data_IF_685882752740
#
_entry.id   IF_685882752740
#
_cell.length_a   1.000
_cell.length_b   1.000
_cell.length_c   1.000
_cell.angle_alpha   90.00
_cell.angle_beta   90.00
_cell.angle_gamma   90.00
#
_symmetry.space_group_name_H-M   'P 1'
#
loop_
_entity.id
_entity.type
_entity.pdbx_description
1 polymer ?
#
# COMPACT_ATOMS: atom_id res chain seq x y z
N UNK A 1 3.48 30.99 2.62
CA UNK A 1 2.32 30.40 3.57
C UNK A 1 2.72 30.67 5.00
N UNK A 2 1.88 31.83 5.88
CA UNK A 2 2.18 31.77 7.68
C UNK A 2 2.70 30.18 8.09
N UNK A 3 3.24 30.30 9.22
CA UNK A 3 4.16 29.10 9.40
C UNK A 3 3.02 27.80 10.28
N UNK A 4 1.74 28.52 10.76
CA UNK A 4 0.66 27.81 11.12
C UNK A 4 -0.11 27.64 10.17
N UNK A 5 -0.28 27.76 8.99
CA UNK A 5 -1.51 28.17 8.06
C UNK A 5 -0.40 26.58 7.36
N UNK A 6 0.75 26.48 7.50
CA UNK A 6 1.43 25.63 6.40
C UNK A 6 1.18 24.07 7.24
N UNK A 7 1.06 23.73 8.73
CA UNK A 7 0.75 22.73 9.26
C UNK A 7 -0.40 22.23 9.15
N UNK A 8 -1.68 23.26 9.06
CA UNK A 8 -2.68 22.70 8.58
C UNK A 8 -3.24 22.26 7.67
N UNK A 9 -2.65 22.42 6.52
CA UNK A 9 -2.67 22.24 5.22
C UNK A 9 -1.62 20.90 4.84
N UNK A 10 -0.29 20.94 5.57
CA UNK A 10 -0.24 18.78 5.73
C UNK A 10 -0.96 18.37 7.02
N UNK A 11 -1.74 18.61 7.70
CA UNK A 11 -2.46 17.90 8.46
C UNK A 11 -4.11 17.58 7.65
N UNK A 12 -4.76 18.35 6.59
CA UNK A 12 -5.70 18.20 5.92
C UNK A 12 -4.98 16.67 4.72
N UNK A 13 -3.89 17.06 4.05
CA UNK A 13 -3.26 16.07 3.27
C UNK A 13 -3.44 14.71 4.28
N UNK A 14 -2.36 15.11 5.41
CA UNK A 14 -2.36 13.92 5.73
C UNK A 14 -3.56 12.75 6.36
N UNK A 15 -4.78 13.82 6.94
CA UNK A 15 -5.81 13.31 7.31
C UNK A 15 -6.60 12.46 6.04
N UNK A 16 -6.28 12.89 4.46
CA UNK A 16 -7.12 12.21 3.59
C UNK A 16 -5.66 11.41 3.17
N UNK A 17 -4.76 10.81 3.41
CA UNK A 17 -4.01 9.93 3.07
C UNK A 17 -4.26 8.92 4.08
N UNK A 18 -4.16 8.99 4.98
CA UNK A 18 -4.86 8.06 6.59
C UNK A 18 -6.00 7.59 6.04
N UNK A 19 -7.10 8.29 5.59
CA UNK A 19 -8.44 8.07 4.95
C UNK A 19 -8.65 6.98 4.21
N UNK A 20 -7.41 7.31 2.49
CA UNK A 20 -7.88 6.31 1.88
C UNK A 20 -7.06 4.94 2.15
N UNK A 21 -6.06 5.43 3.19
CA UNK A 21 -5.72 3.55 3.49
C UNK A 21 -6.46 2.43 5.19
N UNK A 22 -7.26 3.61 5.53
CA UNK A 22 -8.76 3.01 6.84
C UNK A 22 -9.35 2.26 6.16
N UNK A 23 -8.64 1.09 5.57
CA UNK A 23 -9.73 -0.35 4.62
C UNK A 23 -10.62 -0.84 5.82
N UNK A 24 -11.62 -0.67 5.90
CA UNK A 24 -12.14 -1.36 7.52
C UNK A 24 -13.18 -1.75 7.05
N UNK A 25 -13.16 -1.56 5.23
CA UNK A 25 -14.60 -2.70 4.62
C UNK A 25 -13.60 -4.49 4.95
N UNK A 26 -12.17 -4.47 4.86
CA UNK A 26 -11.97 -6.15 4.97
C UNK A 26 -12.81 -6.98 5.68
N UNK A 27 -12.87 -6.20 7.12
CA UNK A 27 -13.55 -7.33 8.16
C UNK A 27 -14.93 -7.28 7.88
N UNK A 28 -15.66 -6.48 7.27
CA UNK A 28 -16.83 -6.39 6.96
C UNK A 28 -17.36 -7.51 5.52
N UNK A 29 -16.17 -7.71 5.00
CA UNK A 29 -16.49 -9.14 3.78
C UNK A 29 -17.82 -10.31 4.31
N UNK A 30 -17.32 -11.02 5.31
CA UNK A 30 -18.75 -11.96 5.68
C UNK A 30 -20.25 -11.26 5.78
N UNK A 31 -19.97 -10.15 6.37
CA UNK A 31 -21.35 -9.44 6.58
C UNK A 31 -22.01 -8.91 5.06
N UNK A 32 -21.11 -8.59 4.61
CA UNK A 32 -21.67 -8.04 3.35
C UNK A 32 -22.10 -9.24 2.16
N UNK A 33 -21.65 -10.43 2.76
CA UNK A 33 -21.95 -11.86 1.48
C UNK A 33 -23.02 -12.20 2.24
N UNK A 34 -22.93 -12.17 3.64
CA UNK A 34 -24.36 -12.67 4.22
C UNK A 34 -25.65 -11.54 3.62
N UNK A 35 -25.33 -10.17 3.64
CA UNK A 35 -26.80 -9.65 4.03
C UNK A 35 -26.97 -9.50 2.22
N UNK A 36 -26.21 -9.82 1.06
CA UNK A 36 -26.15 -9.32 -0.39
C UNK A 36 -26.58 -11.00 -1.13
N UNK A 37 -26.53 -12.27 -0.05
CA UNK A 37 -26.25 -13.27 -0.51
C UNK A 37 -25.67 -14.11 -1.28
N UNK A 38 -23.93 -13.28 -1.66
CA UNK A 38 -23.12 -13.91 -2.46
C UNK A 38 -22.23 -14.81 -2.33
N UNK A 39 -21.96 -15.52 -3.35
CA UNK A 39 -20.78 -16.18 -3.05
C UNK A 39 -19.17 -15.69 -2.59
N UNK A 40 -18.10 -16.31 -1.98
CA UNK A 40 -17.15 -15.93 -1.23
C UNK A 40 -16.04 -15.18 -2.45
N UNK A 41 -16.64 -16.07 -3.75
CA UNK A 41 -15.81 -15.43 -4.89
C UNK A 41 -16.57 -13.70 -5.64
N UNK A 42 -17.53 -13.89 -5.46
CA UNK A 42 -18.15 -12.30 -5.65
C UNK A 42 -18.01 -11.60 -5.01
N UNK A 43 -18.08 -12.10 -3.37
CA UNK A 43 -17.39 -10.84 -2.47
C UNK A 43 -16.13 -10.05 -2.62
N UNK A 44 -14.96 -10.59 -3.22
CA UNK A 44 -14.12 -9.97 -3.96
C UNK A 44 -13.99 -8.63 -4.77
N UNK A 45 -15.34 -8.62 -5.74
CA UNK A 45 -15.42 -7.50 -6.14
C UNK A 45 -15.87 -6.70 -5.35
N UNK A 46 -16.19 -6.26 -3.94
CA UNK A 46 -16.55 -5.30 -2.94
C UNK A 46 -14.81 -4.96 -3.05
N UNK A 47 -13.58 -5.61 -3.00
CA UNK A 47 -12.18 -4.82 -2.75
C UNK A 47 -12.02 -4.66 -4.08
N UNK A 48 -12.53 -5.53 -5.21
CA UNK A 48 -11.47 -5.17 -6.46
C UNK A 48 -11.92 -3.97 -7.11
N UNK A 49 -13.13 -3.34 -7.16
CA UNK A 49 -14.23 -2.58 -7.36
C UNK A 49 -13.45 -1.00 -6.83
N UNK A 50 -13.02 -1.22 -5.80
CA UNK A 50 -12.07 0.07 -4.86
C UNK A 50 -10.73 0.19 -5.71
N UNK A 51 -9.84 -1.20 -5.57
CA UNK A 51 -8.43 -1.37 -5.92
C UNK A 51 -7.95 -1.50 -7.28
N UNK A 52 -8.79 -1.62 -8.18
CA UNK A 52 -8.55 -1.40 -9.71
C UNK A 52 -8.87 -0.03 -10.52
N UNK A 53 -9.43 1.03 -9.75
CA UNK A 53 -10.12 2.11 -10.23
C UNK A 53 -8.76 2.89 -9.78
N UNK A 54 -8.77 2.58 -8.11
CA UNK A 54 -7.26 3.55 -7.91
C UNK A 54 -5.99 2.91 -8.27
N UNK A 55 -5.73 1.71 -8.80
CA UNK A 55 -4.49 1.34 -9.56
C UNK A 55 -4.85 2.13 -10.66
N UNK A 56 -5.51 1.87 -11.60
CA UNK A 56 -5.41 2.23 -12.98
C UNK A 56 -5.65 3.99 -13.52
N UNK A 57 -5.82 4.71 -12.19
CA UNK A 57 -6.31 6.31 -12.59
C UNK A 57 -5.00 6.58 -11.65
N UNK A 58 -4.21 6.16 -10.83
CA UNK A 58 -2.55 6.75 -10.13
C UNK A 58 -1.86 7.52 -10.70
N UNK A 59 -1.74 6.75 -12.46
CA UNK A 59 -0.85 6.92 -13.20
C UNK A 59 -1.71 8.27 -14.07
N UNK A 60 -2.85 8.79 -14.85
CA UNK A 60 -3.31 9.46 -15.16
C UNK A 60 -3.36 10.30 -14.06
N UNK A 61 -3.55 10.18 -13.00
CA UNK A 61 -3.71 11.54 -11.73
C UNK A 61 -2.57 12.03 -11.96
N UNK A 62 -1.56 11.77 -11.42
CA UNK A 62 -0.09 11.88 -11.55
C UNK A 62 0.55 12.56 -12.46
N UNK A 63 0.12 12.09 -13.62
CA UNK A 63 0.17 13.46 -15.23
C UNK A 63 -0.58 14.46 -14.91
N UNK A 64 -1.57 14.52 -14.84
CA UNK A 64 -2.47 15.69 -14.92
C UNK A 64 -2.28 16.64 -13.80
N UNK A 65 -2.24 15.97 -12.14
CA UNK A 65 -2.40 16.96 -10.94
C UNK A 65 -1.33 18.05 -11.02
N UNK A 66 -0.40 18.33 -11.69
CA UNK A 66 0.28 19.58 -11.99
C UNK A 66 -0.54 20.23 -13.06
N UNK A 67 -1.49 20.31 -13.59
CA UNK A 67 -2.16 21.10 -14.72
C UNK A 67 -3.89 21.92 -14.16
N UNK A 68 -4.07 21.21 -12.83
CA UNK A 68 -5.30 21.13 -11.68
C UNK A 68 -4.77 22.90 -10.61
N UNK A 69 -5.59 23.32 -10.33
CA UNK A 69 -5.24 24.50 -9.22
C UNK A 69 -5.64 23.19 -8.03
N UNK A 70 -4.59 23.00 -7.10
CA UNK A 70 -4.52 22.64 -6.25
C UNK A 70 -5.90 22.17 -4.95
N UNK A 71 -6.46 23.82 -4.28
CA UNK A 71 -7.44 23.46 -3.51
C UNK A 71 -8.66 22.72 -4.12
N UNK A 72 -9.15 22.91 -5.62
CA UNK A 72 -10.87 22.48 -6.21
C UNK A 72 -10.12 20.98 -6.48
N UNK A 73 -8.76 20.37 -6.67
CA UNK A 73 -8.13 19.64 -7.00
C UNK A 73 -8.52 18.76 -5.73
N UNK A 74 -8.05 18.91 -4.58
CA UNK A 74 -8.36 18.45 -3.04
C UNK A 74 -9.84 18.37 -2.72
N UNK A 75 -10.19 19.46 -3.06
CA UNK A 75 -11.60 19.33 -2.66
C UNK A 75 -12.69 17.96 -3.00
N UNK A 76 -12.77 18.05 -4.90
CA UNK A 76 -12.89 17.10 -5.66
C UNK A 76 -12.63 15.40 -5.41
N UNK A 77 -11.03 15.63 -4.86
CA UNK A 77 -10.78 14.05 -4.33
C UNK A 77 -11.43 13.84 -2.85
N UNK A 78 -11.57 14.39 -1.84
CA UNK A 78 -11.55 14.39 -0.47
C UNK A 78 -13.48 14.02 -0.69
N UNK A 79 -14.23 14.90 -1.27
CA UNK A 79 -15.53 14.74 -1.29
C UNK A 79 -16.42 14.08 -2.18
N UNK A 80 -15.71 13.53 -3.42
CA UNK A 80 -15.59 12.42 -4.00
C UNK A 80 -15.48 11.17 -3.76
N UNK A 81 -14.65 10.77 -2.62
CA UNK A 81 -14.54 9.72 -1.98
C UNK A 81 -15.20 9.63 -1.10
N UNK A 82 -16.09 10.61 -0.37
CA UNK A 82 -16.63 11.03 0.80
C UNK A 82 -18.14 10.62 -0.18
N UNK A 83 -18.71 10.90 -1.42
CA UNK A 83 -19.60 10.56 -1.59
C UNK A 83 -19.71 8.70 -1.57
N UNK A 84 -18.65 8.83 -2.31
CA UNK A 84 -18.80 7.67 -2.70
C UNK A 84 -19.02 6.68 -1.58
N UNK A 85 -18.39 6.93 -0.11
CA UNK A 85 -18.47 6.00 1.19
C UNK A 85 -19.96 6.47 1.90
N UNK A 86 -20.96 7.10 1.60
CA UNK A 86 -22.43 7.88 1.32
C UNK A 86 -23.13 6.55 0.76
N UNK A 87 -22.73 6.72 -0.64
CA UNK A 87 -23.50 5.47 -1.81
C UNK A 87 -23.25 4.16 -0.92
N UNK A 88 -22.04 4.10 -0.96
CA UNK A 88 -21.87 2.57 -0.29
C UNK A 88 -22.45 2.37 1.01
N UNK A 89 -22.58 2.79 2.21
CA UNK A 89 -23.25 3.27 3.12
C UNK A 89 -24.49 2.86 3.21
N UNK A 90 -25.42 3.54 2.26
CA UNK A 90 -26.91 3.86 1.82
C UNK A 90 -27.24 2.46 0.72
N UNK A 91 -26.53 1.78 0.48
CA UNK A 91 -26.56 0.84 -0.39
C UNK A 91 -27.31 -0.58 -0.25
N UNK A 92 -28.84 -0.58 -0.76
CA UNK A 92 -29.69 -1.31 -0.76
C UNK A 92 -29.53 -2.56 -1.47
N UNK A 93 -28.72 -2.55 -2.45
CA UNK A 93 -28.78 -3.76 -3.76
C UNK A 93 -26.86 -3.69 -4.03
N UNK A 94 -25.92 -4.81 -4.03
CA UNK A 94 -24.80 -4.64 -4.75
C UNK A 94 -24.35 -4.06 -5.76
N UNK A 95 -25.41 -3.91 -6.58
CA UNK A 95 -24.34 -3.09 -7.90
C UNK A 95 -24.32 -2.05 -7.22
N UNK A 96 -25.15 -1.35 -6.48
CA UNK A 96 -25.11 0.10 -5.80
C UNK A 96 -23.78 0.22 -5.02
N UNK A 97 -23.17 -0.92 -4.56
CA UNK A 97 -22.15 -0.76 -3.97
C UNK A 97 -20.91 -1.10 -3.97
N UNK A 98 -21.21 -1.57 -5.18
CA UNK A 98 -20.24 -1.78 -6.21
C UNK A 98 -19.70 -0.52 -7.24
N UNK A 99 -21.08 0.19 -7.08
CA UNK A 99 -20.81 1.61 -7.89
C UNK A 99 -20.06 2.94 -7.14
N UNK A 100 -20.47 2.75 -6.14
CA UNK A 100 -20.02 3.76 -4.67
C UNK A 100 -18.00 3.36 -4.43
N UNK A 101 -17.84 1.80 -4.65
CA UNK A 101 -16.78 1.41 -4.62
C UNK A 101 -15.92 1.70 -5.71
N UNK A 102 -16.22 2.05 -6.70
CA UNK A 102 -15.57 2.72 -7.80
C UNK A 102 -15.65 3.84 -7.82
N UNK A 103 -16.30 4.97 -7.34
CA UNK A 103 -16.25 6.45 -7.00
C UNK A 103 -15.35 6.24 -6.18
N UNK A 104 -14.85 5.84 -4.74
CA UNK A 104 -14.21 5.72 -3.74
C UNK A 104 -12.95 5.40 -4.72
N UNK A 105 -12.58 4.51 -5.23
CA UNK A 105 -11.30 3.96 -5.70
C UNK A 105 -10.66 5.31 -6.40
N UNK A 106 -11.47 5.32 -7.28
CA UNK A 106 -11.20 6.83 -8.47
C UNK A 106 -10.69 8.20 -7.77
N UNK A 107 -11.64 8.45 -6.35
CA UNK A 107 -11.28 9.59 -6.28
C UNK A 107 -10.15 9.02 -4.99
N UNK A 108 -9.62 7.83 -4.42
CA UNK A 108 -8.64 7.92 -3.62
C UNK A 108 -7.52 7.67 -4.52
N UNK A 109 -7.56 6.78 -5.32
CA UNK A 109 -6.42 7.85 -6.85
C UNK A 109 -5.65 9.26 -6.87
N UNK A 110 -7.18 10.15 -6.68
CA UNK A 110 -6.55 11.89 -7.10
C UNK A 110 -6.00 11.86 -5.24
N UNK A 111 -6.44 11.26 -4.49
CA UNK A 111 -5.81 11.73 -2.83
C UNK A 111 -4.23 11.50 -2.73
N UNK A 112 -4.53 9.61 -3.63
CA UNK A 112 -2.57 9.43 -3.13
C UNK A 112 -2.11 10.49 -4.04
N UNK A 113 -2.66 10.56 -5.25
CA UNK A 113 -0.90 11.04 -6.17
C UNK A 113 -1.14 12.92 -5.90
N UNK A 114 -1.84 13.19 -5.18
CA UNK A 114 -1.68 14.81 -4.57
C UNK A 114 -1.00 14.97 -3.53
N UNK A 115 -1.55 14.06 -2.55
CA UNK A 115 -0.79 14.04 -1.35
C UNK A 115 0.64 14.26 -1.56
N UNK A 116 1.53 13.69 -1.85
CA UNK A 116 2.98 14.23 -2.15
C UNK A 116 3.47 14.99 -2.30
N UNK A 117 2.93 15.45 -3.49
CA UNK A 117 2.72 16.72 -4.39
C UNK A 117 2.53 17.95 -3.81
N UNK A 118 1.52 18.07 -3.12
CA UNK A 118 1.20 19.07 -2.26
C UNK A 118 2.07 19.12 -0.65
N UNK A 119 2.09 18.27 0.01
CA UNK A 119 3.14 18.28 0.99
C UNK A 119 4.17 19.01 0.33
N UNK A 120 5.33 18.16 -0.41
CA UNK A 120 6.64 18.92 -0.78
C UNK A 120 6.25 20.26 -1.58
N UNK A 121 4.81 20.77 -1.61
CA UNK A 121 4.88 22.35 -2.22
C UNK A 121 4.57 22.97 -1.03
N UNK A 122 3.97 22.79 0.17
CA UNK A 122 3.31 23.89 0.95
C UNK A 122 4.50 23.80 2.07
N UNK A 123 5.30 23.05 2.42
CA UNK A 123 6.09 23.46 3.21
C UNK A 123 7.65 24.07 2.80
N UNK A 124 8.49 24.43 3.76
CA UNK A 124 10.00 25.24 3.23
C UNK A 124 10.66 24.17 3.04
N UNK A 125 11.64 24.24 2.11
CA UNK A 125 13.01 23.12 2.10
C UNK A 125 13.59 22.49 3.07
N UNK A 126 13.96 22.86 4.26
CA UNK A 126 14.17 22.45 5.75
C UNK A 126 12.99 21.81 6.34
N UNK A 127 11.97 22.31 6.36
CA UNK A 127 10.74 21.36 7.30
C UNK A 127 10.08 20.14 5.71
N UNK A 128 10.68 19.70 5.16
CA UNK A 128 10.11 18.67 3.77
C UNK A 128 9.76 17.42 4.82
N UNK A 129 11.57 17.20 5.10
CA UNK A 129 11.78 15.79 5.18
C UNK A 129 10.32 15.57 7.13
N UNK A 130 10.24 16.55 7.80
CA UNK A 130 9.18 16.42 8.66
C UNK A 130 7.74 16.38 8.06
N UNK A 131 7.58 17.03 7.40
CA UNK A 131 6.05 16.78 6.65
C UNK A 131 6.26 15.37 5.60
N UNK A 132 6.95 15.21 5.42
CA UNK A 132 7.00 13.69 4.36
C UNK A 132 6.92 12.54 5.41
N UNK A 133 8.10 12.62 6.63
CA UNK A 133 7.88 11.50 7.86
C UNK A 133 6.37 11.42 8.00
N UNK A 134 6.03 12.36 8.51
CA UNK A 134 4.62 12.14 9.17
C UNK A 134 3.52 11.85 8.34
N UNK A 135 3.41 12.49 6.96
CA UNK A 135 2.58 12.03 5.65
C UNK A 135 3.11 10.17 5.63
N UNK A 136 3.62 9.92 5.41
CA UNK A 136 4.04 8.86 5.37
C UNK A 136 3.92 7.70 6.45
N UNK A 137 3.88 8.14 7.53
CA UNK A 137 3.45 7.19 8.91
C UNK A 137 1.94 6.93 9.04
N UNK A 138 1.56 8.37 8.41
CA UNK A 138 -0.30 8.15 8.03
C UNK A 138 -0.84 6.73 7.91
N UNK A 139 -0.20 6.85 6.20
CA UNK A 139 -0.99 5.63 5.81
C UNK A 139 -0.42 4.09 6.17
N UNK A 140 0.67 3.57 7.05
CA UNK A 140 0.55 2.74 8.18
C UNK A 140 -0.55 2.63 8.80
N UNK A 141 -0.17 3.52 9.74
CA UNK A 141 -1.01 4.08 10.41
C UNK A 141 -2.72 3.50 10.58
N UNK A 142 -2.97 3.75 8.79
CA UNK A 142 -4.43 3.84 8.45
C UNK A 142 -4.64 2.24 8.27
N UNK A 143 -3.77 1.50 7.42
CA UNK A 143 -3.65 0.67 7.31
C UNK A 143 -4.19 -0.51 8.76
N UNK A 144 -3.51 -0.02 10.06
CA UNK A 144 -3.38 -0.74 11.02
C UNK A 144 -4.61 -0.33 11.82
N UNK A 145 -5.19 0.86 11.33
CA UNK A 145 -6.48 1.29 12.49
C UNK A 145 -7.84 0.89 11.96
N UNK A 146 -7.87 0.75 10.37
CA UNK A 146 -8.35 -0.36 9.67
C UNK A 146 -9.18 -1.73 10.20
N UNK A 147 -8.49 -2.33 10.28
CA UNK A 147 -9.40 -3.60 10.94
C UNK A 147 -9.80 -3.66 12.57
N UNK A 148 -8.82 -2.91 12.94
CA UNK A 148 -9.38 -2.82 14.10
C UNK A 148 -11.29 -2.16 14.71
N UNK A 149 -10.48 -0.93 14.28
CA UNK A 149 -11.65 0.25 13.88
C UNK A 149 -13.00 -0.63 13.24
N UNK A 150 -12.46 -1.54 12.38
CA UNK A 150 -13.96 -2.26 11.42
C UNK A 150 -14.08 -3.11 12.26
N UNK A 151 -13.34 -4.00 12.94
CA UNK A 151 -14.39 -5.18 13.58
C UNK A 151 -14.89 -4.69 15.19
N UNK A 152 -14.50 -3.35 15.79
CA UNK A 152 -15.18 -2.67 16.96
C UNK A 152 -16.60 -2.06 16.25
N UNK A 153 -16.48 -1.54 15.08
CA UNK A 153 -17.53 -0.67 14.64
C UNK A 153 -18.98 -1.66 14.58
N UNK A 154 -18.36 -3.14 13.59
CA UNK A 154 -19.40 -4.69 13.25
C UNK A 154 -20.10 -5.09 14.88
N UNK A 155 -19.00 -4.98 15.63
CA UNK A 155 -19.62 -5.68 16.87
C UNK A 155 -20.75 -4.87 17.14
N UNK A 156 -21.01 -3.87 16.92
CA UNK A 156 -21.85 -2.84 17.41
C UNK A 156 -23.08 -2.46 16.39
N UNK A 157 -22.90 -2.24 15.81
CA UNK A 157 -23.70 -2.10 14.44
C UNK A 157 -23.58 -2.73 12.79
N UNK A 158 -24.29 -1.93 12.11
CA UNK A 158 -24.03 -2.81 10.73
C UNK A 158 -22.98 -2.49 9.96
N UNK A 159 -22.53 -3.60 9.03
CA UNK A 159 -21.31 -3.12 8.13
C UNK A 159 -21.37 -1.78 7.28
N UNK A 160 -22.58 -1.45 7.04
CA UNK A 160 -22.78 -0.09 6.39
C UNK A 160 -22.31 1.05 7.51
N UNK A 161 -21.92 0.95 8.46
CA UNK A 161 -21.13 2.18 9.57
C UNK A 161 -19.80 1.93 8.97
N UNK A 162 -19.32 1.08 8.50
CA UNK A 162 -18.07 0.81 8.05
C UNK A 162 -17.42 2.05 7.33
N UNK A 163 -18.36 2.56 6.20
CA UNK A 163 -18.53 3.40 5.53
C UNK A 163 -18.91 4.69 5.74
N UNK A 164 -19.39 5.11 6.71
CA UNK A 164 -19.82 6.25 7.54
C UNK A 164 -18.85 6.92 7.90
N UNK A 165 -18.00 6.13 8.71
CA UNK A 165 -16.71 6.54 9.36
C UNK A 165 -15.89 7.83 8.77
N UNK A 166 -16.12 7.43 7.03
CA UNK A 166 -15.57 8.11 6.64
C UNK A 166 -15.84 9.27 6.10
N UNK A 167 -16.84 9.34 6.28
CA UNK A 167 -17.69 11.25 5.67
C UNK A 167 -17.16 12.13 6.96
N UNK A 168 -17.10 11.80 8.21
CA UNK A 168 -16.57 13.16 9.09
C UNK A 168 -15.22 13.13 8.64
N UNK A 169 -14.73 12.30 8.45
CA UNK A 169 -13.51 12.72 8.09
C UNK A 169 -12.91 13.03 6.89
N UNK A 170 -13.76 13.30 5.72
CA UNK A 170 -13.71 13.82 4.67
C UNK A 170 -14.47 15.04 5.04
N UNK A 171 -15.47 15.52 5.78
CA UNK A 171 -15.88 16.43 6.15
C UNK A 171 -14.37 17.52 6.90
N UNK A 172 -13.79 17.02 7.50
CA UNK A 172 -13.09 17.80 8.72
C UNK A 172 -11.99 17.75 7.42
N UNK A 173 -11.33 16.52 6.99
CA UNK A 173 -10.37 16.91 5.41
C UNK A 173 -10.47 18.04 4.87
N UNK A 174 -11.63 17.98 4.44
CA UNK A 174 -12.25 19.76 3.30
C UNK A 174 -11.79 20.39 3.89
N UNK A 175 -12.88 20.85 5.48
CA UNK A 175 -12.76 22.05 5.89
C UNK A 175 -11.08 22.60 6.35
N UNK A 176 -10.54 21.60 6.60
CA UNK A 176 -9.46 22.26 6.93
C UNK A 176 -8.04 22.49 5.69
N UNK A 177 -8.58 21.92 4.51
CA UNK A 177 -8.08 22.05 3.16
C UNK A 177 -8.84 23.44 2.64
N UNK A 178 -10.13 23.79 2.79
CA UNK A 178 -10.69 25.21 2.67
C UNK A 178 -9.49 26.01 3.39
N UNK A 179 -9.49 26.09 4.64
CA UNK A 179 -8.67 26.74 5.49
C UNK A 179 -7.09 27.51 4.68
N UNK A 180 -6.75 26.02 4.50
CA UNK A 180 -4.75 25.83 4.56
C UNK A 180 -4.47 25.96 3.19
N UNK A 181 -5.33 25.81 1.86
CA UNK A 181 -4.64 25.25 0.74
C UNK A 181 -5.09 26.66 0.13
N UNK A 182 -5.89 27.34 0.30
CA UNK A 182 -6.21 28.86 -0.22
C UNK A 182 -4.67 29.37 -0.73
N UNK A 183 -4.57 29.41 -2.32
CA UNK A 183 -3.27 30.47 -2.94
C UNK A 183 -2.23 29.31 -3.05
N UNK A 184 -2.03 27.91 -2.61
CA UNK A 184 -1.22 27.56 -3.12
C UNK A 184 -1.08 27.09 -4.48
N UNK A 185 0.11 27.03 -5.01
CA UNK A 185 0.45 26.41 -6.21
C UNK A 185 1.16 25.48 -6.57
N UNK A 186 0.62 24.58 -7.56
CA UNK A 186 2.06 22.93 -7.45
C UNK A 186 2.68 24.33 -8.83
N UNK A 187 3.89 24.34 -8.52
CA UNK A 187 5.02 24.94 -10.22
C UNK A 187 4.72 23.86 -11.28
N UNK A 188 4.93 24.31 -11.77
CA UNK A 188 4.54 23.85 -13.30
C UNK A 188 5.61 22.72 -13.58
N UNK A 189 4.88 21.35 -13.27
CA UNK A 189 5.93 20.15 -13.88
C UNK A 189 5.29 19.93 -15.41
N UNK A 190 6.39 19.96 -15.67
CA UNK A 190 6.33 19.25 -17.23
C UNK A 190 6.81 18.10 -16.83
N UNK A 191 6.34 17.25 -17.24
CA UNK A 191 6.40 15.64 -17.22
C UNK A 191 6.70 14.95 -18.60
N UNK A 192 8.30 14.93 -19.07
CA UNK A 192 8.33 14.62 -20.06
C UNK A 192 8.12 12.78 -20.13
N UNK A 193 6.84 12.91 -20.26
CA UNK A 193 5.95 11.38 -20.58
C UNK A 193 6.62 10.58 -21.22
N UNK A 194 7.78 10.88 -22.68
CA UNK A 194 7.76 9.94 -23.43
C UNK A 194 9.40 9.00 -23.09
N UNK A 195 10.21 9.88 -22.14
CA UNK A 195 11.11 9.64 -21.43
C UNK A 195 10.64 8.58 -20.27
N UNK A 196 9.83 8.52 -18.86
CA UNK A 196 9.51 7.87 -18.34
C UNK A 196 9.36 6.72 -18.75
N UNK A 197 8.33 6.30 -19.67
CA UNK A 197 7.82 4.93 -20.37
C UNK A 197 9.60 4.20 -20.95
N UNK A 198 10.13 4.68 -21.35
CA UNK A 198 11.79 4.35 -21.80
C UNK A 198 12.54 3.93 -21.00
N UNK A 199 12.73 4.74 -19.62
CA UNK A 199 13.14 4.14 -18.50
C UNK A 199 12.71 3.22 -17.74
N UNK A 200 11.28 3.10 -17.68
CA UNK A 200 10.99 2.25 -16.62
C UNK A 200 11.14 0.75 -17.93
N UNK A 201 11.13 0.34 -19.11
CA UNK A 201 11.70 -0.32 -20.07
C UNK A 201 12.83 -0.93 -19.58
N UNK A 202 13.61 -0.20 -19.96
CA UNK A 202 15.41 -0.35 -19.68
C UNK A 202 15.16 -0.74 -18.35
N UNK A 203 14.76 -0.86 -17.14
CA UNK A 203 14.45 -0.74 -15.28
C UNK A 203 14.06 -2.53 -15.78
N UNK A 204 12.77 -2.70 -16.49
CA UNK A 204 12.81 -3.88 -16.23
C UNK A 204 13.27 -4.74 -17.08
N UNK A 205 14.52 -4.62 -17.80
CA UNK A 205 15.61 -5.54 -18.17
C UNK A 205 16.50 -5.67 -17.53
N UNK A 206 16.75 -5.17 -16.32
CA UNK A 206 18.12 -5.23 -15.29
C UNK A 206 17.61 -6.48 -14.50
N UNK A 207 18.26 -6.96 -14.81
CA UNK A 207 18.23 -8.54 -13.68
C UNK A 207 17.88 -8.62 -12.09
N UNK A 208 18.27 -7.71 -11.38
CA UNK A 208 18.33 -7.39 -9.97
C UNK A 208 16.98 -6.75 -9.50
N UNK A 209 17.09 -5.27 -10.91
CA UNK A 209 15.52 -4.81 -10.80
C UNK A 209 14.06 -5.68 -11.03
N UNK A 210 14.07 -6.63 -12.20
CA UNK A 210 13.11 -7.43 -12.26
C UNK A 210 12.82 -8.40 -11.74
N UNK A 211 14.14 -8.80 -10.53
CA UNK A 211 13.76 -10.26 -9.63
C UNK A 211 13.00 -9.07 -8.20
N UNK A 212 13.43 -8.46 -7.79
CA UNK A 212 13.08 -7.45 -6.96
C UNK A 212 12.03 -7.00 -6.78
N UNK A 213 11.64 -6.46 -7.64
CA UNK A 213 10.44 -5.86 -8.23
C UNK A 213 9.45 -7.35 -8.39
N UNK A 214 9.33 -8.27 -8.21
CA UNK A 214 8.80 -9.53 -8.51
C UNK A 214 8.99 -10.20 -7.23
N UNK A 215 9.59 -9.96 -6.25
CA UNK A 215 9.48 -10.65 -5.32
C UNK A 215 8.97 -9.63 -4.12
N UNK A 216 8.60 -8.75 -4.25
CA UNK A 216 7.76 -7.32 -3.71
C UNK A 216 6.59 -7.77 -3.58
N UNK A 217 6.33 -7.83 -5.79
CA UNK A 217 4.63 -7.77 -5.67
C UNK A 217 4.57 -9.11 -5.04
N UNK A 218 4.91 -10.42 -5.20
CA UNK A 218 4.50 -11.59 -4.64
C UNK A 218 4.44 -11.96 -3.05
N UNK A 219 5.16 -10.69 -2.25
CA UNK A 219 4.99 -10.44 -0.94
C UNK A 219 3.89 -9.52 -0.70
N UNK A 220 3.28 -9.04 -1.58
CA UNK A 220 2.13 -8.08 -1.47
C UNK A 220 0.95 -8.36 -2.15
N UNK A 221 1.07 -9.15 -2.87
CA UNK A 221 0.09 -10.15 -3.32
C UNK A 221 -0.79 -11.45 -2.14
N UNK A 222 0.26 -11.48 -1.16
CA UNK A 222 0.46 -12.13 -0.20
C UNK A 222 -0.81 -11.94 1.05
N UNK A 223 -0.11 -10.47 0.82
CA UNK A 223 -0.95 -9.39 2.20
C UNK A 223 -2.18 -9.34 1.36
N UNK A 224 -2.37 -9.00 0.44
CA UNK A 224 -3.68 -8.98 -0.16
C UNK A 224 -5.03 -10.07 -0.33
N UNK A 225 -4.35 -11.17 -0.63
CA UNK A 225 -4.72 -12.50 -0.36
C UNK A 225 -4.89 -13.06 0.96
N UNK A 226 -4.24 -12.56 2.18
CA UNK A 226 -4.52 -12.98 3.00
C UNK A 226 -5.64 -11.87 4.05
N UNK A 227 -6.20 -10.51 3.43
CA UNK A 227 -6.82 -9.64 3.88
C UNK A 227 -8.37 -10.21 3.33
N UNK A 228 -8.34 -10.72 2.12
CA UNK A 228 -9.15 -11.55 1.84
C UNK A 228 -9.75 -12.57 2.01
N UNK A 229 -8.87 -13.55 2.38
CA UNK A 229 -9.68 -14.76 2.54
C UNK A 229 -9.47 -15.05 4.24
N UNK A 230 -8.60 -14.14 5.37
CA UNK A 230 -8.90 -14.09 6.92
C UNK A 230 -10.11 -13.69 7.12
N UNK A 231 -11.13 -12.83 6.79
CA UNK A 231 -12.26 -12.53 7.18
C UNK A 231 -12.84 -13.52 7.17
N UNK A 232 -13.33 -14.33 6.04
CA UNK A 232 -14.06 -15.67 5.76
C UNK A 232 -13.92 -16.48 6.94
N UNK A 233 -12.22 -17.19 6.62
CA UNK A 233 -11.98 -18.38 8.05
C UNK A 233 -12.19 -17.77 9.13
N UNK A 234 -11.92 -16.58 9.86
CA UNK A 234 -12.25 -15.67 11.09
C UNK A 234 -14.05 -16.21 11.52
N UNK A 235 -14.33 -15.57 10.26
CA UNK A 235 -16.59 -15.86 10.66
C UNK A 235 -16.43 -17.22 10.65
N UNK A 236 -16.39 -17.64 9.77
CA UNK A 236 -17.08 -19.08 8.79
C UNK A 236 -16.35 -20.18 9.80
N UNK A 237 -15.03 -20.54 9.95
CA UNK A 237 -14.68 -21.58 10.24
C UNK A 237 -13.97 -21.23 11.84
N UNK A 238 -13.80 -20.54 12.07
CA UNK A 238 -13.49 -20.04 13.51
C UNK A 238 -14.29 -19.49 14.42
N UNK A 239 -15.47 -19.28 13.92
CA UNK A 239 -16.92 -18.26 14.11
C UNK A 239 -16.75 -17.19 15.46
N UNK A 240 -15.66 -16.39 15.18
CA UNK A 240 -14.86 -15.68 16.08
C UNK A 240 -16.12 -14.32 15.54
N UNK A 241 -16.12 -13.30 16.65
CA UNK A 241 -16.76 -12.39 16.49
C UNK A 241 -15.95 -11.24 15.70
N UNK A 242 -16.53 -10.26 15.31
CA UNK A 242 -15.56 -9.15 14.32
C UNK A 242 -14.96 -8.46 15.02
N UNK A 243 -15.12 -8.27 16.41
CA UNK A 243 -14.65 -7.24 17.21
C UNK A 243 -12.58 -8.39 17.21
N UNK A 244 -12.84 -9.14 17.45
CA UNK A 244 -11.60 -10.64 18.11
C UNK A 244 -11.03 -10.84 16.42
N UNK A 245 -11.66 -10.77 15.40
CA UNK A 245 -11.31 -10.90 13.87
C UNK A 245 -10.65 -9.44 13.34
N UNK A 246 -11.60 -8.41 13.94
CA UNK A 246 -10.50 -7.28 13.64
C UNK A 246 -9.06 -7.05 14.33
N UNK A 247 -9.34 -7.38 15.33
CA UNK A 247 -7.60 -7.75 16.49
C UNK A 247 -6.49 -8.22 16.09
N UNK A 248 -7.26 -9.95 15.64
CA UNK A 248 -6.18 -10.80 14.81
C UNK A 248 -6.16 -10.03 13.49
N UNK A 249 -6.23 -9.48 12.72
CA UNK A 249 -5.96 -8.63 11.20
C UNK A 249 -5.17 -7.54 11.77
N UNK A 250 -5.35 -7.06 12.79
CA UNK A 250 -3.87 -5.89 13.18
C UNK A 250 -2.54 -6.38 13.51
N UNK A 251 -2.53 -7.78 13.75
CA UNK A 251 -0.89 -8.44 13.65
C UNK A 251 -0.32 -8.27 12.87
N UNK A 252 -0.56 -8.12 12.01
CA UNK A 252 0.06 -8.51 10.77
C UNK A 252 0.45 -6.90 10.33
N UNK A 253 -0.21 -5.91 10.01
CA UNK A 253 0.33 -4.35 10.02
C UNK A 253 1.30 -3.61 11.06
N UNK A 254 0.66 -4.67 12.53
CA UNK A 254 1.82 -4.12 13.93
C UNK A 254 3.13 -4.80 13.41
N UNK A 255 3.41 -6.25 12.77
CA UNK A 255 4.39 -6.71 12.74
C UNK A 255 5.28 -6.09 11.90
N UNK A 256 4.46 -5.53 10.49
CA UNK A 256 5.29 -5.14 9.21
C UNK A 256 6.02 -3.65 9.98
N UNK A 257 5.03 -3.01 10.72
CA UNK A 257 5.19 -1.70 11.35
C UNK A 257 6.86 -1.09 11.91
N UNK A 258 5.99 -2.08 12.70
CA UNK A 258 7.50 -2.28 13.83
C UNK A 258 8.75 -2.96 13.56
N UNK A 259 8.34 -3.78 12.54
CA UNK A 259 10.07 -4.29 12.15
C UNK A 259 10.35 -3.75 11.11
N UNK A 260 9.10 -2.89 10.38
CA UNK A 260 9.86 -2.41 9.19
C UNK A 260 10.78 -1.32 9.48
N UNK A 261 10.33 -0.73 10.50
CA UNK A 261 11.41 0.70 10.90
C UNK A 261 12.94 0.41 11.47
N UNK A 262 13.20 -0.99 12.30
CA UNK A 262 14.10 -1.78 12.76
C UNK A 262 15.08 -1.78 11.65
N UNK A 263 14.16 -3.00 10.17
CA UNK A 263 14.73 -3.15 9.02
C UNK A 263 15.53 -2.16 8.18
N UNK A 264 15.23 -0.84 8.05
CA UNK A 264 15.66 0.25 7.59
C UNK A 264 16.99 1.01 8.07
N UNK A 265 16.81 0.50 9.53
CA UNK A 265 18.06 0.89 10.55
C UNK A 265 19.48 0.06 10.21
N UNK A 266 18.58 -1.25 10.23
CA UNK A 266 19.53 -2.34 10.19
C UNK A 266 20.47 -2.22 8.83
N UNK A 267 19.69 -2.17 7.88
CA UNK A 267 20.15 -2.19 6.11
C UNK A 267 21.20 -1.38 5.91
N UNK A 268 21.15 -0.06 6.47
CA UNK A 268 21.73 1.14 6.56
C UNK A 268 23.45 0.08 7.38
N UNK A 269 23.69 -0.38 8.48
CA UNK A 269 24.62 -1.21 9.27
C UNK A 269 24.92 -2.25 8.33
N UNK A 270 24.22 -2.95 7.69
CA UNK A 270 24.60 -4.63 7.81
C UNK A 270 24.60 -4.65 5.83
N UNK A 271 23.63 -3.80 5.13
CA UNK A 271 23.33 -3.79 3.93
C UNK A 271 21.92 -4.64 3.87
N UNK A 272 21.24 -4.55 3.16
CA UNK A 272 19.72 -4.87 2.38
C UNK A 272 19.29 -6.25 2.55
N UNK A 273 20.62 -6.95 1.48
CA UNK A 273 20.29 -8.58 1.17
C UNK A 273 20.10 -9.27 2.06
N UNK A 274 20.59 -9.43 3.23
CA UNK A 274 21.02 -10.91 4.48
C UNK A 274 19.43 -10.17 4.54
N UNK A 275 18.79 -9.03 5.39
CA UNK A 275 17.44 -8.65 5.22
C UNK A 275 16.39 -9.16 4.45
N UNK A 276 16.23 -8.97 2.84
CA UNK A 276 15.26 -9.50 2.12
C UNK A 276 15.61 -10.94 1.76
N UNK A 277 16.23 -11.72 2.22
CA UNK A 277 16.17 -13.04 2.24
C UNK A 277 15.86 -13.86 3.37
N UNK A 278 16.78 -13.19 5.02
CA UNK A 278 15.43 -13.53 6.05
C UNK A 278 14.01 -13.05 6.00
N UNK A 279 13.84 -12.05 5.86
CA UNK A 279 12.24 -11.34 5.95
C UNK A 279 11.66 -12.53 4.93
N UNK A 280 11.89 -12.53 3.55
CA UNK A 280 11.35 -13.42 2.04
C UNK A 280 10.99 -15.14 3.11
N UNK A 281 12.07 -15.24 4.02
CA UNK A 281 12.28 -16.88 4.50
C UNK A 281 11.05 -17.13 5.68
N UNK A 282 10.95 -15.42 6.76
CA UNK A 282 10.35 -15.66 7.75
C UNK A 282 8.72 -15.60 7.04
N UNK A 283 8.44 -14.61 5.88
CA UNK A 283 7.20 -14.73 5.13
C UNK A 283 7.11 -16.60 4.83
N UNK A 284 8.12 -17.03 4.39
CA UNK A 284 7.20 -18.27 4.12
C UNK A 284 7.41 -19.00 5.11
N UNK A 285 7.75 -19.27 5.85
CA UNK A 285 7.90 -20.10 7.55
C UNK A 285 6.48 -19.83 7.94
N UNK A 286 6.19 -18.02 8.18
CA UNK A 286 4.94 -18.06 8.64
C UNK A 286 3.31 -18.46 7.84
N UNK A 287 3.51 -18.30 6.47
CA UNK A 287 2.91 -18.37 5.66
C UNK A 287 2.54 -19.93 5.70
N UNK A 288 3.71 -20.63 5.48
CA UNK A 288 3.52 -22.76 6.11
C UNK A 288 2.71 -22.70 7.02
N UNK A 289 3.03 -22.43 8.42
CA UNK A 289 2.59 -22.31 9.88
C UNK A 289 1.00 -21.68 9.46
N UNK A 290 0.47 -20.60 9.07
CA UNK A 290 -0.70 -20.50 8.54
C UNK A 290 -1.72 -21.10 7.87
N UNK A 291 -1.06 -21.40 6.82
CA UNK A 291 -1.47 -22.78 5.81
C UNK A 291 -2.02 -24.18 6.56
N UNK A 292 -1.54 -24.87 7.89
CA UNK A 292 -1.46 -25.82 8.47
C UNK A 292 -2.99 -25.57 9.32
N UNK A 293 -3.75 -24.28 9.65
CA UNK A 293 -4.78 -23.96 10.41
C UNK A 293 -5.96 -23.71 9.77
N UNK A 294 -5.95 -22.98 8.79
CA UNK A 294 -6.80 -22.52 8.18
C UNK A 294 -7.94 -23.43 7.46
N UNK A 295 -8.02 -24.82 8.04
CA UNK A 295 -9.21 -25.59 7.82
C UNK A 295 -9.39 -26.22 9.36
N UNK A 296 -8.94 -25.90 10.07
CA UNK A 296 -9.46 -26.34 11.80
C UNK A 296 -9.52 -25.31 12.44
N UNK A 297 -10.53 -25.31 13.40
CA UNK A 297 -10.75 -24.74 14.15
C UNK A 297 -9.62 -24.52 15.25
N UNK A 298 -8.71 -23.41 15.51
CA UNK A 298 -7.84 -23.03 16.19
C UNK A 298 -7.82 -21.78 17.23
N UNK A 299 -6.88 -21.91 18.19
CA UNK A 299 -6.84 -20.73 19.40
C UNK A 299 -6.54 -19.81 18.68
N UNK A 300 -7.23 -18.48 19.52
CA UNK A 300 -7.07 -17.06 18.67
C UNK A 300 -5.35 -16.66 18.94
N UNK A 301 -5.21 -17.44 20.07
CA UNK A 301 -3.56 -16.78 20.19
C UNK A 301 -2.62 -17.68 19.23
N UNK A 302 -3.02 -18.85 18.43
CA UNK A 302 -2.21 -19.63 17.63
C UNK A 302 -2.50 -18.66 16.05
N UNK A 303 -3.66 -18.54 15.76
CA UNK A 303 -3.82 -17.57 14.46
C UNK A 303 -2.72 -16.15 14.50
N UNK A 304 -3.10 -15.90 16.58
CA UNK A 304 -2.58 -14.29 16.47
C UNK A 304 -1.00 -14.15 15.81
N UNK A 305 -0.49 -15.40 17.00
CA UNK A 305 1.44 -15.31 16.32
C UNK A 305 1.90 -15.70 15.24
N UNK A 306 0.96 -16.44 14.18
CA UNK A 306 1.44 -16.85 13.01
C UNK A 306 1.47 -15.46 12.04
N UNK A 307 -0.31 -15.41 12.51
CA UNK A 307 -0.13 -13.35 11.79
C UNK A 307 1.02 -12.56 12.08
N UNK A 308 1.66 -12.07 12.85
CA UNK A 308 2.80 -11.63 13.77
C UNK A 308 3.72 -11.76 12.77
N UNK A 309 4.00 -13.51 12.87
CA UNK A 309 5.09 -13.53 11.93
C UNK A 309 5.41 -13.77 10.55
N UNK A 310 4.26 -13.35 9.60
CA UNK A 310 3.94 -12.86 8.76
C UNK A 310 4.38 -11.72 8.11
N UNK A 311 4.00 -11.04 9.43
CA UNK A 311 4.07 -9.34 9.27
C UNK A 311 5.12 -9.01 9.21
N UNK A 312 6.08 -9.33 10.53
CA UNK A 312 7.28 -9.45 10.76
C UNK A 312 8.21 -9.71 9.67
N UNK A 313 7.92 -11.15 8.89
CA UNK A 313 8.78 -11.23 8.15
C UNK A 313 8.84 -10.46 6.45
N UNK A 314 7.21 -9.71 6.51
CA UNK A 314 7.16 -8.87 5.66
C UNK A 314 7.65 -7.32 5.71
N UNK A 315 7.62 -6.96 7.14
CA UNK A 315 8.12 -5.93 7.71
C UNK A 315 10.03 -5.90 7.23
N UNK A 316 10.65 -6.96 7.60
CA UNK A 316 11.77 -7.39 7.54
C UNK A 316 12.44 -7.06 5.39
N UNK A 317 11.56 -7.42 5.10
CA UNK A 317 11.51 -7.70 3.63
C UNK A 317 11.22 -6.52 2.73
N UNK A 318 10.07 -5.77 3.23
CA UNK A 318 9.97 -4.73 2.25
C UNK A 318 11.08 -3.12 2.13
N UNK A 319 11.44 -2.63 3.35
CA UNK A 319 12.28 -1.68 3.24
C UNK A 319 13.54 -1.69 2.50
N UNK A 320 14.24 -3.14 2.98
CA UNK A 320 15.65 -3.47 2.57
C UNK A 320 15.26 -3.70 1.05
N UNK A 321 14.67 -4.45 0.69
CA UNK A 321 13.94 -4.33 -0.93
C UNK A 321 13.83 -3.56 -1.51
N UNK A 322 12.95 -2.37 -0.89
CA UNK A 322 13.40 -1.17 -1.51
C UNK A 322 14.21 -0.24 -1.85
N UNK A 323 15.08 -0.31 -0.76
CA UNK A 323 16.55 0.14 -0.46
C UNK A 323 17.43 -0.36 -1.90
N UNK A 324 17.00 -1.98 -2.00
CA UNK A 324 18.03 -2.37 -2.86
C UNK A 324 17.72 -1.95 -4.18
N UNK A 325 16.23 -1.64 -4.97
CA UNK A 325 15.89 -1.07 -5.94
C UNK A 325 16.35 0.54 -6.31
N UNK A 326 16.32 1.29 -5.12
CA UNK A 326 16.77 2.50 -5.34
C UNK A 326 18.06 2.74 -4.76
N UNK A 327 19.03 2.01 -4.97
CA UNK A 327 20.41 2.37 -4.32
C UNK A 327 20.77 2.14 -5.87
N UNK A 328 20.67 1.43 -6.64
CA UNK A 328 21.14 1.04 -7.73
C UNK A 328 20.67 1.98 -8.79
N UNK A 329 20.12 3.33 -8.93
CA UNK A 329 19.62 4.35 -9.85
C UNK A 329 20.06 5.66 -9.62
N UNK A 330 20.28 6.01 -11.25
CA UNK A 330 20.73 7.65 -11.70
C UNK A 330 19.21 8.26 -11.33
N UNK A 331 19.69 9.91 -10.85
CA UNK A 331 18.77 10.64 -11.00
C UNK A 331 17.87 10.72 -11.99
N UNK A 332 17.92 10.27 -13.20
CA UNK A 332 17.42 10.42 -14.56
C UNK A 332 16.45 8.82 -14.40
N UNK A 333 16.85 7.74 -13.94
CA UNK A 333 15.85 6.68 -13.70
C UNK A 333 14.95 6.54 -12.29
N UNK A 334 15.41 7.30 -11.44
CA UNK A 334 15.10 7.29 -10.16
C UNK A 334 13.23 7.70 -10.10
N UNK A 335 12.81 8.47 -11.12
CA UNK A 335 11.41 8.46 -11.44
C UNK A 335 11.01 7.36 -11.65
N UNK A 336 11.24 6.80 -12.78
CA UNK A 336 10.78 5.78 -13.00
C UNK A 336 10.75 4.11 -12.25
N UNK A 337 11.91 4.13 -11.19
CA UNK A 337 11.82 3.50 -10.35
C UNK A 337 10.72 3.40 -9.51
N UNK A 338 10.89 4.69 -8.98
CA UNK A 338 9.64 5.38 -7.56
C UNK A 338 8.33 4.95 -8.38
N UNK A 339 7.91 5.24 -10.16
CA UNK A 339 6.59 4.87 -10.71
C UNK A 339 6.25 3.24 -10.36
N UNK A 340 7.12 2.46 -11.14
CA UNK A 340 7.00 1.16 -10.65
C UNK A 340 7.18 0.71 -9.67
N UNK A 341 7.68 1.01 -8.37
CA UNK A 341 7.65 0.28 -6.91
C UNK A 341 6.38 0.84 -6.60
N UNK A 342 5.36 1.65 -6.80
CA UNK A 342 4.41 2.50 -6.30
C UNK A 342 3.28 1.34 -7.04
N UNK A 343 3.60 1.03 -8.58
CA UNK A 343 2.67 0.32 -9.24
C UNK A 343 2.54 -0.64 -9.14
N UNK A 344 3.61 -1.62 -8.48
CA UNK A 344 3.50 -3.04 -7.88
C UNK A 344 2.86 -3.45 -6.94
N UNK A 345 3.35 -2.32 -5.92
CA UNK A 345 2.72 -2.61 -4.82
C UNK A 345 0.80 -1.99 -4.98
N UNK A 346 0.69 -1.62 -5.80
CA UNK A 346 -0.88 -1.39 -6.14
C UNK A 346 -1.95 -2.88 -6.27
N UNK A 347 -0.68 -3.21 -7.51
CA UNK A 347 -0.74 -4.58 -8.12
C UNK A 347 -1.19 -5.76 -7.49
N UNK A 348 -0.36 -6.09 -6.65
CA UNK A 348 -0.04 -6.98 -5.45
C UNK A 348 -1.28 -6.92 -5.08
N UNK A 349 -2.00 -5.94 -4.38
CA UNK A 349 -2.90 -5.76 -3.65
C UNK A 349 -4.60 -5.84 -4.50
N UNK A 350 -4.10 -6.29 -5.78
CA UNK A 350 -5.44 -6.61 -6.65
C UNK A 350 -5.40 -7.93 -7.25
N UNK A 351 -4.27 -8.13 -7.32
CA UNK A 351 -3.87 -10.05 -7.51
C UNK A 351 -4.08 -10.91 -6.57
N UNK A 352 -3.89 -10.18 -5.20
CA UNK A 352 -4.44 -11.07 -4.11
C UNK A 352 -6.01 -11.91 -4.29
N UNK A 353 -6.73 -10.43 -4.21
CA UNK A 353 -7.99 -10.88 -3.60
C UNK A 353 -8.36 -11.77 -5.69
N UNK A 354 -7.87 -11.39 -6.31
CA UNK A 354 -8.16 -11.76 -7.96
C UNK A 354 -8.02 -13.21 -7.98
N UNK A 355 -7.06 -13.52 -7.70
CA UNK A 355 -6.12 -15.08 -7.54
C UNK A 355 -6.89 -16.48 -7.15
N UNK A 356 -7.27 -15.80 -5.57
CA UNK A 356 -8.32 -15.89 -4.86
C UNK A 356 -9.59 -16.40 -5.36
N UNK A 357 -10.39 -14.92 -5.34
CA UNK A 357 -11.48 -15.50 -6.50
C UNK A 357 -11.50 -16.38 -7.50
N UNK A 358 -10.76 -16.10 -8.53
CA UNK A 358 -10.98 -17.16 -9.47
C UNK A 358 -10.82 -18.36 -9.34
N UNK A 359 -9.72 -18.66 -8.32
CA UNK A 359 -9.56 -20.16 -8.14
C UNK A 359 -10.75 -21.06 -6.81
N UNK A 360 -11.48 -20.07 -6.10
CA UNK A 360 -12.43 -20.39 -5.92
C UNK A 360 -13.92 -20.50 -6.41
N UNK A 361 -13.79 -20.23 -7.43
CA UNK A 361 -14.75 -20.03 -8.84
C UNK A 361 -15.22 -21.18 -8.93
N UNK A 362 -13.91 -22.28 -9.31
CA UNK A 362 -13.98 -23.62 -9.65
C UNK A 362 -13.86 -24.45 -8.83
N UNK A 363 -13.98 -24.32 -7.03
CA UNK A 363 -13.65 -24.99 -6.22
C UNK A 363 -15.38 -25.23 -5.12
N UNK A 364 -16.10 -26.36 -5.14
CA UNK A 364 -17.21 -26.84 -4.48
C UNK A 364 -16.65 -26.52 -2.62
N UNK A 365 -17.35 -25.22 -1.77
CA UNK A 365 -17.24 -25.57 -0.35
C UNK A 365 -16.02 -24.71 0.18
N UNK A 366 -15.99 -24.08 1.56
CA UNK A 366 -15.03 -23.30 2.19
C UNK A 366 -14.18 -23.71 2.58
N UNK A 367 -14.08 -25.41 3.36
CA UNK A 367 -12.78 -26.23 3.87
C UNK A 367 -11.57 -25.83 2.47
N UNK A 368 -12.09 -26.19 0.56
CA UNK A 368 -11.43 -26.51 -0.12
C UNK A 368 -10.88 -25.16 -0.35
N UNK A 369 -11.76 -23.73 -0.71
CA UNK A 369 -11.42 -22.59 -0.96
C UNK A 369 -10.07 -21.98 -0.07
N UNK A 370 -9.96 -22.96 1.43
CA UNK A 370 -9.25 -22.34 3.05
C UNK A 370 -7.89 -22.91 1.94
N UNK A 371 -8.36 -24.06 2.11
CA UNK A 371 -6.84 -25.03 1.46
C UNK A 371 -6.24 -25.08 0.50
N UNK A 372 -7.21 -24.39 -0.75
CA UNK A 372 -6.43 -23.32 -1.90
C UNK A 372 -5.65 -22.24 -1.25
N UNK A 373 -6.21 -21.53 -0.57
CA UNK A 373 -5.46 -20.25 -0.25
C UNK A 373 -4.00 -20.30 0.02
N UNK A 374 -3.93 -21.78 0.83
CA UNK A 374 -2.67 -22.26 1.63
C UNK A 374 -2.05 -22.60 0.76
N UNK A 375 -1.74 -23.05 -0.10
CA UNK A 375 -0.95 -23.61 -1.33
C UNK A 375 -0.99 -22.15 -2.29
N UNK A 376 -1.84 -21.26 -2.70
CA UNK A 376 -1.34 -20.30 -2.92
C UNK A 376 -0.31 -19.64 -2.25
N UNK A 377 -0.67 -18.92 -1.28
CA UNK A 377 -0.06 -18.87 -0.14
C UNK A 377 1.34 -19.18 -0.19
N UNK A 378 1.90 -20.05 -0.13
CA UNK A 378 2.86 -20.87 -0.09
C UNK A 378 4.10 -20.57 -1.78
N UNK A 379 3.05 -20.76 -2.60
CA UNK A 379 3.69 -20.76 -3.74
C UNK A 379 4.06 -19.56 -4.05
N UNK A 380 3.66 -18.21 -4.16
CA UNK A 380 3.89 -17.01 -4.16
C UNK A 380 5.33 -16.89 -2.62
N UNK A 381 5.14 -17.40 -1.44
CA UNK A 381 6.31 -17.25 -0.87
C UNK A 381 7.33 -17.60 -0.73
N UNK A 382 7.63 -18.73 -1.35
CA UNK A 382 8.29 -19.47 -2.27
C UNK A 382 8.97 -18.71 -3.33
N UNK A 383 7.93 -18.35 -4.25
CA UNK A 383 8.27 -17.28 -5.34
C UNK A 383 9.43 -16.28 -4.64
N UNK A 384 8.75 -15.55 -4.07
CA UNK A 384 9.45 -14.32 -2.69
C UNK A 384 10.60 -14.40 -2.71
N UNK A 385 11.01 -15.77 -1.84
CA UNK A 385 12.46 -16.20 -1.80
C UNK A 385 13.28 -16.68 -2.48
N UNK A 386 12.89 -17.29 -4.35
CA UNK A 386 14.09 -17.40 -4.84
C UNK A 386 13.99 -15.75 -5.56
N UNK A 387 13.31 -15.38 -5.58
CA UNK A 387 13.32 -13.47 -6.56
C UNK A 387 13.99 -13.07 -5.27
N UNK A 388 14.75 -12.92 -4.50
CA UNK A 388 15.32 -12.37 -3.05
C UNK A 388 16.69 -13.35 -3.66
N UNK A 389 16.73 -14.50 -3.40
CA UNK A 389 17.94 -15.26 -3.67
C UNK A 389 18.36 -15.04 -4.96
N UNK A 390 17.99 -14.12 -5.88
CA UNK A 390 18.16 -14.18 -7.69
C UNK A 390 18.84 -12.70 -7.21
N UNK A 391 18.27 -11.75 -6.71
CA UNK A 391 18.96 -10.21 -6.20
C UNK A 391 20.23 -10.59 -6.32
N UNK A 392 20.90 -10.17 -7.58
CA UNK A 392 22.73 -9.74 -7.25
C UNK A 392 22.92 -8.43 -6.05
N UNK A 393 23.83 -8.64 -5.14
CA UNK A 393 24.13 -7.21 -4.50
C UNK A 393 24.76 -6.55 -5.58
N UNK A 394 24.35 -5.35 -6.01
CA UNK A 394 25.06 -4.30 -6.62
C UNK A 394 26.27 -3.93 -5.95
N UNK A 395 27.35 -3.56 -6.75
CA UNK A 395 28.26 -2.43 -5.96
C UNK A 395 27.59 -1.01 -5.56
N UNK A 396 27.72 -0.63 -4.21
CA UNK A 396 26.91 0.50 -3.86
C UNK A 396 27.92 1.00 -4.58
N UNK A 397 27.20 2.22 -5.12
CA UNK A 397 27.68 3.36 -5.86
C UNK A 397 28.39 4.30 -5.06
N UNK A 398 29.58 4.57 -4.59
CA UNK A 398 30.29 5.32 -3.63
C UNK A 398 30.88 6.65 -4.25
N UNK A 399 29.75 7.68 -4.21
CA UNK A 399 30.80 8.99 -4.94
C UNK A 399 32.15 9.40 -4.75
N UNK A 400 32.62 8.87 -3.13
CA UNK A 400 33.74 9.23 -2.73
C UNK A 400 35.27 8.48 -3.98
N UNK A 401 34.67 7.31 -4.45
CA UNK A 401 35.40 6.78 -5.59
C UNK A 401 35.51 7.37 -7.12
N UNK A 402 34.56 7.86 -7.49
CA UNK A 402 34.22 8.37 -8.90
C UNK A 402 34.82 9.94 -8.70
N UNK A 403 35.09 10.95 -7.59
CA UNK A 403 35.45 12.18 -7.44
C UNK A 403 37.07 12.71 -7.77
N UNK A 404 37.37 11.82 -8.38
CA UNK A 404 38.75 12.46 -8.74
C UNK A 404 38.84 12.52 -10.89
N UNK A 405 37.28 13.59 -10.64
CA UNK A 405 37.86 14.42 -11.87
C UNK A 405 39.05 15.09 -11.82
N UNK A 406 40.04 14.95 -12.56
CA UNK A 406 41.47 15.83 -12.56
C UNK A 406 41.00 17.38 -12.25
N UNK A 407 42.02 18.01 -10.62
CA UNK A 407 41.07 18.85 -10.79
C UNK A 407 41.25 20.26 -11.67
N UNK A 408 40.70 21.18 -11.49
CA UNK A 408 40.38 21.78 -12.72
C UNK A 408 42.27 22.85 -12.60
N UNK A 409 43.01 22.78 -11.83
CA UNK A 409 44.76 22.97 -11.79
C UNK A 409 45.20 22.09 -12.97
N UNK A 410 45.44 20.78 -13.10
CA UNK A 410 45.87 19.87 -14.01
C UNK A 410 45.46 20.31 -15.66
N UNK A 411 44.45 20.58 -15.41
CA UNK A 411 43.80 20.91 -16.77
C UNK A 411 44.47 22.43 -17.21
N UNK A 412 44.84 23.11 -16.43
CA UNK A 412 44.97 24.88 -16.97
C UNK A 412 46.41 24.23 -17.02
N UNK A 413 47.46 23.28 -16.25
CA UNK A 413 48.99 23.13 -16.66
C UNK A 413 49.48 22.63 -17.57
N UNK A 414 48.08 22.00 -18.44
CA UNK A 414 48.77 21.38 -20.00
C UNK A 414 48.09 22.13 -20.83
N UNK A 415 47.89 23.30 -20.97
CA UNK A 415 47.74 23.98 -21.60
C UNK A 415 48.83 25.30 -22.23
N UNK A 416 49.70 24.97 -20.82
CA UNK A 416 50.81 26.34 -20.97
C UNK A 416 52.26 25.43 -21.25
N UNK A 417 52.08 24.47 -21.64
CA UNK A 417 53.14 23.30 -22.18
C UNK A 417 52.88 23.47 -23.71
#
# INVERSE_FOLDING_TARGET
MPYKRRWWAVAAVGLSIFLSALDATIVALPSMAHWFQLSESLTSLVILSYTIPLTVLILPCGALIGRFRPLPTFLAAVLGFGLGSIMCGLATNFPLLILGRVIQGSFGALIGTQGLALAAAIVAPHERGRAMGLIGSLAPLGGIAGPGIGGQLLAHWSWQVVFFVNVPICGLAALLGLFSLRGVSLGERRPDAGSGFHHMALLLRRWSFFWGLLGFLSTVTIAGALYYLLPFDLSDVQHLTPSTAGLILLCMPLGMGVVGLLGGYLTDRYGARPFTLTGSGLVLVGVLLLSLVLVHPTSVFDLTWRLLLVGIGMGLFNGPNQTLLMSAETKETMGAASALSNLRARLGSVFGPLLLSIIWSFLPGSTLHMSAGGVVFVALAVLSVLCAWLVRPQPSYNPAKTGSAPSTRESLARQEE
#
